data_IF_744269795961
#
_entry.id   IF_744269795961
#
_cell.length_a   1.000
_cell.length_b   1.000
_cell.length_c   1.000
_cell.angle_alpha   90.00
_cell.angle_beta   90.00
_cell.angle_gamma   90.00
#
_symmetry.space_group_name_H-M   'P 1'
#
loop_
_entity.id
_entity.type
_entity.pdbx_description
1 polymer ?
#
# COMPACT_ATOMS: atom_id res chain seq x y z
N UNK A 1 0.27 15.10 -6.04
CA UNK A 1 -0.30 13.45 -5.19
C UNK A 1 -1.82 13.95 -5.60
N UNK A 2 -2.78 12.73 -5.40
CA UNK A 2 -4.07 12.77 -4.93
C UNK A 2 -4.71 12.19 -3.33
N UNK A 3 -5.08 13.23 -3.15
CA UNK A 3 -5.71 13.60 -2.06
C UNK A 3 -6.57 11.75 -1.88
N UNK A 4 -6.48 11.56 -0.72
CA UNK A 4 -7.24 10.12 -0.05
C UNK A 4 -9.17 10.07 -0.29
N UNK A 5 -9.25 9.40 -0.56
CA UNK A 5 -10.82 8.63 -0.90
C UNK A 5 -11.72 9.30 0.31
N UNK A 6 -12.08 10.67 -0.24
CA UNK A 6 -13.13 11.54 0.97
C UNK A 6 -13.91 10.80 1.58
N UNK A 7 -14.85 10.13 0.24
CA UNK A 7 -16.14 9.23 0.82
C UNK A 7 -15.77 7.96 2.07
N UNK A 8 -14.56 7.67 2.13
CA UNK A 8 -14.25 6.54 2.95
C UNK A 8 -13.80 7.17 4.51
N UNK A 9 -13.19 8.50 4.55
CA UNK A 9 -12.66 9.42 5.70
C UNK A 9 -14.15 9.41 6.31
N UNK A 10 -15.30 10.24 5.34
CA UNK A 10 -16.25 10.28 6.00
C UNK A 10 -17.11 9.55 6.71
N UNK A 11 -16.93 8.53 6.21
CA UNK A 11 -18.04 7.20 6.95
C UNK A 11 -16.75 6.72 8.03
N UNK A 12 -15.71 6.79 8.62
CA UNK A 12 -14.84 6.54 9.43
C UNK A 12 -15.23 6.55 10.63
N UNK A 13 -15.85 8.04 11.22
CA UNK A 13 -16.42 7.41 12.66
C UNK A 13 -17.59 7.03 12.86
N UNK A 14 -18.37 7.02 11.26
CA UNK A 14 -19.74 6.64 11.56
C UNK A 14 -19.90 4.96 12.20
N UNK A 15 -21.10 4.62 12.75
CA UNK A 15 -21.81 3.26 13.41
C UNK A 15 -21.12 2.28 12.16
N UNK A 16 -21.66 2.00 11.07
CA UNK A 16 -21.79 0.73 10.34
C UNK A 16 -20.23 0.39 10.27
N UNK A 17 -19.13 1.63 10.26
CA UNK A 17 -17.64 1.34 10.03
C UNK A 17 -17.36 0.82 11.10
N UNK A 18 -17.37 1.08 12.29
CA UNK A 18 -17.02 0.65 13.70
C UNK A 18 -17.79 -0.30 13.91
N UNK A 19 -18.90 -1.07 13.65
CA UNK A 19 -19.80 -2.45 13.88
C UNK A 19 -18.96 -2.83 12.96
N UNK A 20 -18.48 -2.85 11.97
CA UNK A 20 -17.88 -4.45 10.57
C UNK A 20 -16.98 -4.31 11.40
N UNK A 21 -15.68 -3.65 12.33
CA UNK A 21 -14.49 -3.58 12.71
C UNK A 21 -14.23 -4.43 14.11
N UNK A 22 -15.72 -3.98 14.64
CA UNK A 22 -15.67 -4.62 15.85
C UNK A 22 -16.20 -5.94 15.75
N UNK A 23 -16.77 -6.62 14.80
CA UNK A 23 -17.60 -7.56 14.49
C UNK A 23 -16.40 -8.53 13.59
N UNK A 24 -15.51 -7.95 13.00
CA UNK A 24 -14.71 -8.59 12.72
C UNK A 24 -13.37 -9.25 13.40
N UNK A 25 -12.99 -7.90 14.25
CA UNK A 25 -12.21 -8.31 15.08
C UNK A 25 -12.10 -8.96 16.24
N UNK A 26 -13.26 -9.21 16.62
CA UNK A 26 -14.39 -9.68 17.79
C UNK A 26 -13.61 -8.93 18.80
N UNK A 27 -14.31 -7.61 18.94
CA UNK A 27 -14.15 -6.54 20.14
C UNK A 27 -15.42 -6.64 21.15
N UNK A 28 -15.22 -6.46 22.09
CA UNK A 28 -17.06 -6.56 22.80
C UNK A 28 -17.33 -5.46 22.83
N UNK A 29 -18.48 -5.39 23.52
CA UNK A 29 -19.29 -4.41 23.45
C UNK A 29 -18.94 -3.04 24.49
N UNK A 30 -18.20 -3.60 25.52
CA UNK A 30 -17.80 -2.75 26.32
C UNK A 30 -16.60 -2.17 25.64
N UNK A 31 -16.24 -2.21 24.56
CA UNK A 31 -14.63 -1.44 23.78
C UNK A 31 -15.01 -0.81 23.06
N UNK A 32 -16.10 -0.37 22.78
CA UNK A 32 -16.71 0.39 21.44
C UNK A 32 -16.71 1.87 21.83
N UNK A 33 -16.68 2.50 23.05
CA UNK A 33 -16.02 3.69 23.21
C UNK A 33 -14.57 3.52 22.89
N UNK A 34 -13.72 2.81 23.14
CA UNK A 34 -12.35 2.90 23.26
C UNK A 34 -12.01 2.61 21.79
N UNK A 35 -12.71 1.96 21.02
CA UNK A 35 -12.15 2.00 19.79
C UNK A 35 -12.63 3.26 18.76
N UNK A 36 -13.81 3.85 19.17
CA UNK A 36 -14.24 5.27 18.91
C UNK A 36 -13.11 6.45 18.85
N UNK A 37 -12.79 6.40 20.57
CA UNK A 37 -11.43 7.27 20.38
C UNK A 37 -10.60 7.19 19.68
N UNK A 38 -9.91 5.57 19.79
CA UNK A 38 -8.81 5.60 18.98
C UNK A 38 -9.17 5.98 17.22
N UNK A 39 -10.23 5.88 16.93
CA UNK A 39 -10.36 6.25 15.53
C UNK A 39 -10.66 7.26 15.18
N UNK A 40 -11.09 8.43 16.41
CA UNK A 40 -10.95 9.69 16.92
C UNK A 40 -9.62 10.75 16.60
N UNK A 41 -8.72 9.76 17.57
CA UNK A 41 -7.32 10.52 17.35
C UNK A 41 -6.50 9.91 15.66
N UNK A 42 -7.11 9.20 15.09
CA UNK A 42 -6.58 8.67 13.95
C UNK A 42 -6.49 9.58 12.60
N UNK A 43 -8.02 9.93 12.46
CA UNK A 43 -8.85 10.73 11.50
C UNK A 43 -8.31 12.31 11.31
N UNK A 44 -8.20 13.07 12.29
CA UNK A 44 -6.88 14.18 11.91
C UNK A 44 -5.90 13.72 11.45
N UNK A 45 -5.27 12.91 11.63
CA UNK A 45 -3.51 12.36 11.00
C UNK A 45 -3.80 11.82 9.54
N UNK A 46 -4.83 11.05 9.12
CA UNK A 46 -4.79 10.34 8.17
C UNK A 46 -5.35 11.23 6.99
N UNK A 47 -6.32 12.72 6.94
CA UNK A 47 -6.63 13.50 6.47
C UNK A 47 -5.61 14.34 6.34
N UNK A 48 -4.67 14.52 6.97
CA UNK A 48 -3.16 15.67 6.55
C UNK A 48 -2.88 14.27 5.81
N UNK A 49 -2.40 13.35 5.96
CA UNK A 49 -0.51 12.80 5.34
C UNK A 49 -1.01 11.27 4.61
N UNK A 50 -2.78 11.04 5.11
CA UNK A 50 -3.12 9.96 3.67
C UNK A 50 -2.97 10.44 2.59
N UNK A 51 -2.87 9.11 1.51
CA UNK A 51 -2.87 9.99 -0.23
C UNK A 51 -2.53 8.57 -0.83
N UNK A 52 -2.92 8.45 -2.04
CA UNK A 52 -2.75 7.52 -3.14
C UNK A 52 -2.31 8.39 -4.19
N UNK A 53 -1.83 7.06 -5.17
CA UNK A 53 -1.08 7.44 -6.15
C UNK A 53 -0.92 6.19 -7.45
N UNK A 54 -1.35 6.57 -8.50
CA UNK A 54 -0.89 5.47 -9.76
C UNK A 54 -0.72 5.94 -10.56
N UNK A 55 0.34 4.81 -11.31
CA UNK A 55 1.46 4.68 -12.84
C UNK A 55 1.31 4.09 -13.30
N UNK A 56 1.07 3.82 -14.92
CA UNK A 56 1.57 2.77 -15.59
C UNK A 56 2.42 1.99 -15.76
N UNK A 57 2.35 0.79 -15.59
CA UNK A 57 3.29 -0.01 -15.01
C UNK A 57 3.47 -1.14 -16.18
N UNK A 58 5.21 -1.26 -16.81
CA UNK A 58 5.12 -1.60 -18.09
C UNK A 58 5.57 -2.91 -18.16
N UNK A 59 6.04 -3.84 -17.02
CA UNK A 59 6.35 -5.66 -16.85
C UNK A 59 5.35 -6.15 -16.96
N UNK A 60 4.86 -6.45 -17.83
CA UNK A 60 4.09 -8.04 -17.90
C UNK A 60 4.78 -8.98 -17.70
N UNK A 61 4.50 -10.15 -16.88
CA UNK A 61 5.01 -11.31 -16.84
C UNK A 61 5.92 -11.61 -18.21
N UNK A 62 5.68 -11.55 -19.05
CA UNK A 62 6.18 -11.94 -20.22
C UNK A 62 7.57 -10.87 -20.78
N UNK A 63 7.40 -9.72 -20.57
CA UNK A 63 8.34 -8.88 -20.94
C UNK A 63 9.48 -8.70 -20.17
N UNK A 64 9.33 -9.52 -19.05
CA UNK A 64 10.45 -10.08 -17.69
C UNK A 64 11.93 -10.13 -17.89
N UNK A 65 12.05 -11.12 -18.93
CA UNK A 65 13.56 -11.48 -19.01
C UNK A 65 14.64 -9.90 -19.61
N UNK A 66 14.51 -9.76 -20.27
CA UNK A 66 15.02 -8.58 -20.59
C UNK A 66 15.86 -7.24 -19.55
N UNK A 67 14.56 -7.69 -18.89
CA UNK A 67 14.89 -6.19 -17.66
C UNK A 67 15.85 -6.71 -16.14
N UNK A 68 15.24 -7.96 -16.32
CA UNK A 68 15.95 -8.19 -15.01
C UNK A 68 17.62 -8.85 -15.66
N UNK A 69 17.68 -9.45 -16.76
CA UNK A 69 18.89 -9.80 -17.13
C UNK A 69 19.84 -8.50 -17.40
N UNK A 70 19.12 -7.72 -17.39
CA UNK A 70 19.78 -5.76 -17.69
C UNK A 70 20.61 -5.79 -16.21
N UNK A 71 19.88 -6.27 -15.47
CA UNK A 71 19.96 -5.76 -14.11
C UNK A 71 20.48 -7.07 -13.18
N UNK A 72 21.76 -7.95 -13.64
CA UNK A 72 22.43 -8.76 -12.92
C UNK A 72 21.75 -10.45 -12.19
N UNK A 73 19.73 -9.90 -12.59
CA UNK A 73 19.37 -10.74 -11.15
C UNK A 73 19.04 -12.00 -12.09
N UNK A 74 20.15 -12.88 -12.14
CA UNK A 74 19.77 -14.43 -12.13
C UNK A 74 18.54 -14.75 -11.61
N UNK A 75 17.34 -15.46 -12.46
CA UNK A 75 15.97 -15.90 -12.14
C UNK A 75 16.89 -17.81 -11.96
N UNK A 76 16.89 -17.93 -10.52
CA UNK A 76 17.05 -19.58 -10.41
C UNK A 76 16.38 -20.44 -11.09
N UNK A 77 17.27 -21.30 -11.22
CA UNK A 77 17.57 -21.82 -12.51
C UNK A 77 16.40 -22.98 -12.47
N UNK A 78 14.80 -23.17 -12.25
CA UNK A 78 13.79 -24.26 -12.71
C UNK A 78 12.46 -23.52 -13.18
N UNK A 79 12.93 -23.15 -13.92
CA UNK A 79 11.83 -23.80 -15.46
C UNK A 79 12.78 -23.81 -17.16
N UNK A 80 13.33 -24.90 -17.54
CA UNK A 80 13.79 -25.03 -18.52
C UNK A 80 12.91 -26.62 -18.96
N UNK A 81 11.95 -26.44 -19.49
CA UNK A 81 11.16 -27.06 -20.07
C UNK A 81 9.46 -27.54 -19.21
N UNK A 82 8.18 -27.27 -19.95
CA UNK A 82 7.59 -27.89 -20.86
C UNK A 82 7.35 -26.37 -21.67
N UNK A 83 7.13 -26.56 -22.83
CA UNK A 83 6.96 -25.97 -24.00
C UNK A 83 5.65 -27.05 -24.34
N UNK A 84 4.57 -26.85 -24.49
CA UNK A 84 3.25 -27.89 -25.17
C UNK A 84 2.17 -26.48 -24.78
N UNK A 85 2.43 -26.15 -26.21
CA UNK A 85 1.21 -25.51 -27.56
C UNK A 85 -0.30 -25.13 -26.21
N UNK A 86 0.27 -23.94 -25.95
CA UNK A 86 -1.13 -23.34 -25.63
C UNK A 86 -1.98 -22.75 -27.21
N UNK A 87 -3.23 -23.07 -27.54
CA UNK A 87 -3.94 -22.56 -28.54
C UNK A 87 -3.92 -21.16 -28.80
N UNK A 88 -3.55 -20.98 -30.09
CA UNK A 88 -3.16 -19.81 -30.56
C UNK A 88 -5.06 -18.94 -30.60
N UNK A 89 -5.15 -18.38 -29.88
CA UNK A 89 -6.63 -17.38 -29.86
C UNK A 89 -7.16 -16.81 -28.51
N UNK A 90 -6.31 -15.78 -28.14
CA UNK A 90 -6.69 -15.04 -27.20
C UNK A 90 -5.97 -13.89 -27.12
N UNK A 91 -6.71 -12.57 -27.00
CA UNK A 91 -6.58 -11.58 -27.88
C UNK A 91 -5.39 -10.98 -26.33
N UNK A 92 -4.45 -11.11 -26.49
CA UNK A 92 -3.13 -10.29 -25.41
C UNK A 92 -3.10 -8.99 -25.55
N UNK A 93 -4.19 -8.03 -26.27
CA UNK A 93 -4.14 -7.01 -26.78
C UNK A 93 -4.79 -5.96 -26.01
N UNK A 94 -5.84 -6.60 -25.44
CA UNK A 94 -6.72 -5.37 -24.08
C UNK A 94 -6.20 -5.66 -22.45
N UNK A 95 -5.18 -6.12 -21.90
CA UNK A 95 -4.57 -5.81 -20.93
C UNK A 95 -3.91 -4.96 -20.49
N UNK A 96 -3.83 -4.15 -19.41
CA UNK A 96 -3.05 -2.94 -19.04
C UNK A 96 -2.67 -3.02 -17.31
N UNK A 97 -1.48 -2.63 -17.24
CA UNK A 97 -1.05 -3.00 -15.67
C UNK A 97 -1.17 -1.61 -15.22
N UNK A 98 -1.11 -1.14 -13.98
CA UNK A 98 -0.88 -0.11 -12.86
C UNK A 98 -0.39 -0.34 -11.71
N UNK A 99 0.53 0.12 -11.29
CA UNK A 99 1.43 0.21 -10.11
C UNK A 99 0.58 1.39 -9.66
N UNK A 100 0.15 0.73 -7.65
CA UNK A 100 -0.66 1.56 -6.89
C UNK A 100 0.22 1.49 -5.88
N UNK A 101 0.16 2.56 -4.69
CA UNK A 101 0.58 2.91 -3.53
C UNK A 101 -0.65 3.57 -3.02
N UNK A 102 -1.06 3.19 -1.67
CA UNK A 102 -1.85 3.83 -0.92
C UNK A 102 -1.23 3.62 0.47
N UNK A 103 -1.35 4.62 1.13
CA UNK A 103 -0.66 5.00 2.62
C UNK A 103 -1.67 5.52 3.42
N UNK A 104 -1.70 5.21 4.60
CA UNK A 104 -2.55 6.19 5.42
C UNK A 104 -1.70 7.49 6.41
N UNK A 105 -0.12 7.60 5.94
CA UNK A 105 0.73 8.19 6.62
C UNK A 105 1.27 8.12 7.54
N UNK A 106 2.28 9.06 8.04
CA UNK A 106 3.53 8.63 9.02
C UNK A 106 2.53 9.03 10.74
N UNK A 107 1.99 9.70 10.69
CA UNK A 107 1.08 10.19 12.23
C UNK A 107 1.09 8.93 12.50
N UNK A 108 -0.06 7.98 11.63
CA UNK A 108 -0.38 6.50 12.15
C UNK A 108 0.26 5.55 12.84
N UNK A 109 1.66 5.64 12.49
CA UNK A 109 2.50 4.83 12.69
C UNK A 109 3.06 5.54 14.03
N UNK A 110 3.53 6.78 14.68
CA UNK A 110 3.71 7.79 15.35
C UNK A 110 2.79 7.46 16.78
N UNK A 111 1.43 7.93 16.08
CA UNK A 111 -0.03 7.18 16.95
C UNK A 111 0.07 5.87 17.65
N UNK A 112 0.75 4.95 17.06
CA UNK A 112 0.52 3.48 17.50
C UNK A 112 2.11 2.94 18.44
N UNK A 113 3.04 4.18 17.86
CA UNK A 113 3.88 3.71 18.61
C UNK A 113 4.21 4.94 20.02
N UNK A 114 3.19 5.55 20.18
CA UNK A 114 2.52 6.43 21.21
C UNK A 114 2.16 5.43 22.37
N UNK A 115 1.34 4.63 21.34
CA UNK A 115 0.40 3.81 22.32
C UNK A 115 1.51 2.83 22.82
N UNK A 116 2.37 2.04 22.34
CA UNK A 116 2.98 0.89 22.75
C UNK A 116 4.24 1.78 23.97
N UNK A 117 4.60 2.56 23.57
CA UNK A 117 5.72 3.24 24.77
C UNK A 117 4.45 3.47 26.20
N UNK A 118 3.48 3.27 25.98
CA UNK A 118 2.28 3.87 27.29
C UNK A 118 1.94 2.33 27.98
N UNK A 119 2.58 0.98 27.20
CA UNK A 119 1.82 -0.09 27.24
C UNK A 119 0.12 -0.27 26.55
N UNK A 120 -0.03 0.47 25.93
CA UNK A 120 -1.80 0.17 25.91
C UNK A 120 -1.80 -0.40 24.62
N UNK A 121 -1.51 -1.65 24.55
CA UNK A 121 -1.63 -2.64 23.76
C UNK A 121 -2.84 -2.96 22.51
N UNK A 122 -3.85 -2.88 24.10
CA UNK A 122 -5.40 -3.28 22.85
C UNK A 122 -5.48 -1.51 21.99
N UNK A 123 -4.87 -0.78 22.62
CA UNK A 123 -5.15 0.52 21.47
C UNK A 123 -4.57 0.23 20.40
N UNK A 124 -2.76 -0.21 20.50
CA UNK A 124 -2.47 -0.41 19.15
C UNK A 124 -2.87 -1.61 18.76
N UNK A 125 -3.84 -2.45 18.87
CA UNK A 125 -4.48 -3.41 18.52
C UNK A 125 -5.72 -3.15 17.27
N UNK A 126 -6.35 -1.86 18.68
CA UNK A 126 -7.42 -1.15 17.90
C UNK A 126 -7.07 -0.10 16.51
N UNK A 127 -5.89 0.21 16.81
CA UNK A 127 -5.38 1.01 15.78
C UNK A 127 -4.90 -0.09 14.17
N UNK A 128 -4.30 -1.08 14.66
CA UNK A 128 -4.21 -1.75 13.79
C UNK A 128 -5.13 -2.74 13.07
N UNK A 129 -6.27 -3.09 13.36
CA UNK A 129 -7.55 -3.44 13.28
C UNK A 129 -8.57 -2.24 12.36
N UNK A 130 -8.64 -0.91 12.74
CA UNK A 130 -8.74 0.43 11.89
C UNK A 130 -8.50 0.74 10.69
N UNK A 131 -6.92 0.48 10.84
CA UNK A 131 -6.22 1.27 9.85
C UNK A 131 -6.22 -0.31 8.64
N UNK A 132 -6.06 -1.50 8.91
CA UNK A 132 -6.63 -2.68 7.92
C UNK A 132 -7.54 -2.20 7.34
N UNK A 133 -8.91 -1.96 8.46
CA UNK A 133 -10.17 -1.79 7.59
C UNK A 133 -10.30 -0.63 6.52
N UNK A 134 -9.81 0.35 6.57
CA UNK A 134 -9.28 1.62 6.35
C UNK A 134 -8.63 1.38 4.79
N UNK A 135 -7.48 0.62 5.07
CA UNK A 135 -6.70 0.05 3.38
C UNK A 135 -7.54 -0.96 2.93
N UNK A 136 -8.36 -1.69 3.24
CA UNK A 136 -9.38 -2.39 2.61
C UNK A 136 -10.33 -2.06 1.98
N UNK A 137 -10.92 -0.63 2.22
CA UNK A 137 -11.95 -0.56 1.60
C UNK A 137 -11.60 0.79 0.55
N UNK A 138 -9.93 1.38 0.70
CA UNK A 138 -9.42 1.80 -0.66
C UNK A 138 -8.99 1.28 -1.58
N UNK A 139 -9.33 0.42 -1.72
CA UNK A 139 -9.12 -1.32 -2.58
C UNK A 139 -10.40 -1.02 -3.57
N UNK A 140 -11.86 -0.80 -2.89
CA UNK A 140 -13.21 -0.39 -3.41
C UNK A 140 -13.16 1.03 -3.46
N UNK A 141 -12.47 1.68 -3.00
CA UNK A 141 -12.67 3.11 -3.87
C UNK A 141 -11.63 3.23 -4.95
N UNK A 142 -11.08 2.74 -4.94
CA UNK A 142 -9.62 2.83 -6.30
C UNK A 142 -10.37 1.77 -7.31
N UNK A 143 -10.92 0.87 -7.32
CA UNK A 143 -11.80 0.31 -8.56
C UNK A 143 -13.12 1.15 -8.90
N UNK A 144 -13.62 2.07 -8.24
CA UNK A 144 -15.19 2.74 -8.40
C UNK A 144 -14.35 3.81 -9.55
N UNK A 145 -12.90 4.67 -8.53
CA UNK A 145 -12.16 5.51 -9.60
C UNK A 145 -11.82 4.98 -10.66
N UNK A 146 -11.20 3.61 -10.90
CA UNK A 146 -11.31 2.89 -12.40
C UNK A 146 -12.47 2.85 -12.93
N UNK A 147 -13.30 2.33 -12.92
CA UNK A 147 -14.67 2.50 -13.39
C UNK A 147 -15.44 3.20 -13.74
N UNK A 148 -15.41 4.95 -13.14
CA UNK A 148 -16.18 6.22 -13.13
C UNK A 148 -15.14 7.04 -14.29
N UNK A 149 -13.48 6.78 -14.09
CA UNK A 149 -12.79 7.50 -14.95
C UNK A 149 -12.33 7.40 -16.11
N UNK A 150 -12.25 5.78 -16.14
CA UNK A 150 -11.65 5.21 -17.13
C UNK A 150 -12.46 3.98 -17.98
N UNK A 151 -11.81 3.04 -18.90
CA UNK A 151 -13.12 2.38 -19.80
C UNK A 151 -12.31 0.83 -19.51
N UNK A 152 -11.62 0.72 -18.84
CA UNK A 152 -10.90 -0.16 -17.87
C UNK A 152 -11.80 -0.85 -16.58
N UNK A 153 -11.54 -2.08 -16.10
CA UNK A 153 -11.63 -2.51 -14.66
C UNK A 153 -10.56 -3.37 -14.41
N UNK A 154 -10.42 -3.48 -13.25
CA UNK A 154 -9.63 -4.00 -12.23
C UNK A 154 -10.18 -5.69 -12.09
N UNK A 155 -9.25 -6.30 -13.11
CA UNK A 155 -9.06 -7.55 -13.27
C UNK A 155 -8.95 -8.50 -11.95
N UNK A 156 -7.33 -7.75 -11.53
CA UNK A 156 -6.94 -8.53 -10.20
C UNK A 156 -5.68 -7.15 -9.46
N UNK A 157 -5.20 -7.68 -8.92
CA UNK A 157 -4.09 -7.44 -8.00
C UNK A 157 -2.82 -8.19 -7.45
N UNK A 158 -1.52 -7.95 -7.78
CA UNK A 158 -0.89 -8.35 -7.33
C UNK A 158 0.07 -7.98 -6.44
N UNK A 159 0.01 -8.31 -5.09
CA UNK A 159 1.01 -7.68 -4.39
C UNK A 159 2.85 -8.17 -4.58
N UNK A 160 3.84 -7.09 -4.66
CA UNK A 160 4.93 -7.95 -4.56
C UNK A 160 5.56 -9.12 -3.07
N UNK A 161 6.12 -10.10 -3.89
CA UNK A 161 6.10 -11.09 -2.24
C UNK A 161 4.77 -12.36 -2.60
N UNK A 162 3.63 -12.01 -3.37
CA UNK A 162 2.90 -12.87 -3.20
C UNK A 162 3.16 -14.12 -4.17
N UNK A 163 3.58 -13.73 -5.24
CA UNK A 163 3.43 -14.89 -6.22
C UNK A 163 4.92 -14.66 -6.87
N UNK A 164 5.49 -15.83 -7.04
CA UNK A 164 6.63 -15.61 -8.58
C UNK A 164 6.95 -14.90 -9.27
N UNK A 165 5.64 -14.26 -10.01
CA UNK A 165 5.87 -13.47 -10.75
C UNK A 165 5.79 -11.81 -10.81
N UNK A 166 5.66 -11.74 -9.32
CA UNK A 166 5.89 -10.62 -8.05
C UNK A 166 6.78 -10.94 -7.13
N UNK A 167 7.84 -10.60 -7.12
CA UNK A 167 8.73 -10.44 -6.68
C UNK A 167 9.07 -9.29 -5.73
N UNK A 168 9.22 -9.58 -4.04
CA UNK A 168 9.63 -8.60 -3.11
C UNK A 168 10.04 -7.29 -3.81
N UNK A 169 11.36 -7.83 -4.46
CA UNK A 169 12.49 -7.38 -4.73
C UNK A 169 12.37 -6.21 -5.52
N UNK A 170 11.06 -5.75 -6.09
CA UNK A 170 10.68 -5.14 -7.52
C UNK A 170 9.99 -4.09 -6.58
N UNK A 171 9.22 -3.86 -5.34
CA UNK A 171 9.18 -2.75 -4.03
C UNK A 171 10.15 -1.66 -4.92
N UNK A 172 11.57 -1.53 -4.70
CA UNK A 172 12.27 -0.44 -4.94
C UNK A 172 11.88 0.51 -5.75
N UNK A 173 11.88 -0.17 -7.20
CA UNK A 173 11.86 -0.31 -8.59
C UNK A 173 10.74 0.87 -8.83
N UNK A 174 9.25 0.08 -8.33
CA UNK A 174 8.15 0.37 -7.89
C UNK A 174 7.94 1.78 -6.97
N UNK A 175 8.35 2.22 -6.23
CA UNK A 175 8.79 3.80 -5.68
C UNK A 175 9.34 4.44 -5.90
N UNK A 176 10.55 4.10 -6.54
CA UNK A 176 11.10 5.16 -7.44
C UNK A 176 10.58 5.94 -8.85
N UNK A 177 9.63 4.48 -9.29
CA UNK A 177 9.27 5.34 -10.02
C UNK A 177 7.87 6.79 -9.53
N UNK A 178 7.37 6.13 -8.16
CA UNK A 178 6.58 7.09 -7.81
C UNK A 178 7.32 8.46 -7.51
N UNK A 179 8.73 8.39 -6.61
CA UNK A 179 9.45 9.49 -6.14
C UNK A 179 9.98 10.54 -7.11
N UNK A 180 10.17 9.91 -8.73
CA UNK A 180 10.51 10.76 -9.90
C UNK A 180 8.99 12.55 -9.92
N UNK A 181 8.52 12.34 -9.43
CA UNK A 181 7.25 13.28 -9.80
C UNK A 181 7.82 14.47 -8.53
N UNK A 182 8.45 14.67 -7.24
CA UNK A 182 8.72 15.39 -6.77
C UNK A 182 10.18 16.58 -6.71
N UNK A 183 10.78 16.06 -8.06
CA UNK A 183 12.01 17.26 -8.25
C UNK A 183 11.62 18.62 -8.40
N UNK A 184 10.31 19.15 -8.58
CA UNK A 184 9.76 20.18 -9.04
C UNK A 184 9.92 21.49 -8.26
N UNK A 185 9.73 21.02 -7.04
CA UNK A 185 9.04 21.65 -5.67
C UNK A 185 9.87 21.70 -4.74
N UNK A 186 10.66 21.30 -4.49
CA UNK A 186 11.88 21.16 -3.38
C UNK A 186 13.48 20.86 -3.63
N UNK A 187 13.49 21.95 -4.89
CA UNK A 187 14.86 23.10 -5.23
C UNK A 187 15.45 23.83 -4.37
N UNK A 188 13.86 24.32 -3.87
CA UNK A 188 14.22 26.11 -3.62
C UNK A 188 13.95 26.21 -2.06
N UNK A 189 14.12 25.17 -1.31
CA UNK A 189 13.82 25.23 0.58
C UNK A 189 15.18 24.81 0.75
N UNK A 190 16.12 24.07 0.83
CA UNK A 190 17.01 23.48 1.45
C UNK A 190 17.75 22.92 0.28
N UNK A 191 19.02 23.78 0.51
CA UNK A 191 20.35 23.26 -0.71
C UNK A 191 20.60 22.30 -0.14
N UNK A 192 21.14 21.16 -1.18
CA UNK A 192 21.74 19.52 -0.73
C UNK A 192 23.07 19.78 -0.22
N UNK A 193 23.19 20.61 0.88
CA UNK A 193 24.82 20.88 1.52
C UNK A 193 24.87 19.96 2.76
N UNK A 194 23.45 20.08 3.60
CA UNK A 194 23.37 19.19 5.39
C UNK A 194 23.56 17.89 5.36
N UNK A 195 23.16 17.20 4.42
CA UNK A 195 23.12 15.37 4.98
C UNK A 195 24.37 14.36 4.58
N UNK A 196 25.62 15.31 4.19
CA UNK A 196 27.07 14.84 3.96
C UNK A 196 28.03 15.58 4.83
N UNK A 197 28.03 16.06 5.46
CA UNK A 197 28.09 17.28 6.62
C UNK A 197 27.98 16.28 8.05
N UNK A 198 26.90 16.11 8.18
CA UNK A 198 26.55 15.26 9.60
C UNK A 198 27.30 13.73 9.35
N UNK A 199 27.35 13.08 8.57
CA UNK A 199 27.97 11.62 8.45
C UNK A 199 29.69 11.66 8.39
N UNK A 200 30.43 13.19 8.48
CA UNK A 200 32.08 13.17 8.89
C UNK A 200 32.10 13.60 9.92
N UNK A 201 31.33 14.54 10.36
CA UNK A 201 31.42 15.37 11.70
C UNK A 201 31.25 14.44 12.57
N UNK A 202 30.68 13.39 12.85
CA UNK A 202 30.07 12.09 13.93
C UNK A 202 31.42 10.83 14.01
N UNK A 203 31.92 10.96 12.87
CA UNK A 203 33.01 9.94 12.77
C UNK A 203 34.56 10.77 14.00
N UNK A 204 34.66 12.19 14.11
CA UNK A 204 35.70 13.03 14.70
C UNK A 204 35.83 13.23 15.75
N UNK A 205 34.35 13.01 16.32
CA UNK A 205 34.91 13.83 18.22
C UNK A 205 35.09 14.67 18.25
N UNK A 206 34.46 15.92 17.50
CA UNK A 206 34.38 16.93 17.95
C UNK A 206 33.60 17.56 18.67
N UNK A 207 33.63 18.31 19.99
CA UNK A 207 33.04 18.53 20.66
C UNK A 207 31.35 19.57 20.03
N UNK A 208 30.17 19.10 20.14
CA UNK A 208 29.04 20.21 20.01
C UNK A 208 29.24 21.34 20.15
N UNK A 209 29.64 22.15 19.13
CA UNK A 209 29.15 23.67 19.18
C UNK A 209 27.74 23.85 18.91
N UNK A 210 26.94 24.57 20.17
CA UNK A 210 25.93 25.38 19.26
C UNK A 210 24.58 25.25 18.81
N UNK A 211 23.71 24.74 19.12
CA UNK A 211 22.71 24.20 18.97
C UNK A 211 22.06 24.69 17.73
N UNK A 212 21.94 24.43 16.80
CA UNK A 212 21.03 25.40 15.29
C UNK A 212 19.25 25.72 15.63
N UNK A 213 18.71 26.80 15.62
CA UNK A 213 18.00 27.12 16.19
C UNK A 213 16.49 26.53 15.90
N UNK A 214 16.42 25.40 14.89
CA UNK A 214 15.19 25.11 14.45
C UNK A 214 14.82 23.82 15.35
N UNK A 215 15.56 23.44 16.74
CA UNK A 215 14.68 22.96 18.02
C UNK A 215 13.92 23.02 18.60
N UNK A 216 13.67 24.28 18.83
CA UNK A 216 13.19 24.95 19.43
C UNK A 216 11.61 25.06 19.30
N UNK A 217 10.64 23.83 19.84
CA UNK A 217 9.25 24.29 19.58
C UNK A 217 8.51 23.40 18.60
N UNK A 218 8.38 21.97 18.25
CA UNK A 218 6.93 21.31 18.11
C UNK A 218 6.96 21.52 16.80
N UNK A 219 7.60 22.06 15.66
CA UNK A 219 7.63 21.39 14.36
C UNK A 219 8.98 20.84 13.56
N UNK A 220 8.11 19.14 13.57
CA UNK A 220 8.43 17.81 13.06
C UNK A 220 8.63 18.83 11.52
N UNK A 221 9.91 18.55 11.01
CA UNK A 221 10.60 18.74 9.42
C UNK A 221 9.39 17.97 8.87
N UNK A 222 8.45 18.42 7.78
CA UNK A 222 7.14 17.29 7.07
C UNK A 222 8.07 16.48 6.17
N UNK A 223 7.68 15.38 7.27
CA UNK A 223 8.15 14.54 6.93
C UNK A 223 7.66 13.94 5.75
N UNK A 224 8.51 13.95 4.43
CA UNK A 224 7.96 13.80 3.19
C UNK A 224 6.48 12.86 2.90
N UNK A 225 6.19 13.58 2.10
CA UNK A 225 4.72 12.60 2.27
C UNK A 225 4.73 11.15 1.09
N UNK A 226 6.50 10.73 1.35
CA UNK A 226 6.51 9.56 0.34
C UNK A 226 6.39 7.85 1.29
N UNK A 227 5.45 7.28 0.59
CA UNK A 227 6.12 5.77 0.99
C UNK A 227 7.63 5.48 0.39
N UNK A 228 8.75 4.91 1.47
CA UNK A 228 9.75 4.34 1.13
C UNK A 228 9.74 3.17 1.54
N UNK A 229 10.85 2.45 1.01
CA UNK A 229 10.80 0.38 1.65
C UNK A 229 12.67 1.20 2.15
N UNK A 230 12.52 -0.06 3.23
CA UNK A 230 14.27 0.33 4.16
C UNK A 230 14.73 -1.14 3.39
N UNK A 231 16.15 -1.54 3.64
CA UNK A 231 16.95 -2.64 3.18
C UNK A 231 16.28 -4.35 3.21
N UNK A 232 15.65 -3.96 4.36
CA UNK A 232 14.37 -5.34 4.60
C UNK A 232 13.77 -5.47 3.61
N UNK A 233 12.79 -4.36 2.16
CA UNK A 233 11.96 -4.51 1.81
C UNK A 233 11.02 -3.73 2.42
N UNK A 234 10.79 -3.65 3.81
CA UNK A 234 9.96 -3.31 5.16
C UNK A 234 8.86 -1.79 4.18
N UNK A 235 7.76 -1.74 4.05
CA UNK A 235 7.49 -0.47 3.21
C UNK A 235 6.77 0.77 4.79
N UNK A 236 7.21 1.62 4.22
CA UNK A 236 7.47 2.69 5.77
C UNK A 236 6.41 3.76 4.96
N UNK A 237 5.41 4.70 4.90
CA UNK A 237 4.56 4.26 6.50
C UNK A 237 4.26 2.80 6.40
N UNK A 238 3.95 2.17 8.21
CA UNK A 238 3.71 0.77 7.83
C UNK A 238 2.33 0.03 7.80
N UNK A 239 1.93 1.64 7.75
CA UNK A 239 0.13 1.67 7.01
C UNK A 239 0.07 1.85 5.12
N UNK A 240 0.87 1.31 5.28
CA UNK A 240 0.86 1.54 3.35
C UNK A 240 0.48 0.07 2.39
N UNK A 241 0.02 -0.04 1.37
CA UNK A 241 0.31 -0.79 0.47
C UNK A 241 0.59 -0.30 -0.87
N UNK A 242 1.38 -1.04 -1.42
CA UNK A 242 2.14 -1.49 -2.95
C UNK A 242 1.32 -2.50 -3.67
N UNK A 243 0.59 -2.08 -4.68
CA UNK A 243 0.80 -3.57 -5.41
C UNK A 243 0.34 -2.95 -7.13
N UNK A 244 0.25 -4.40 -8.17
CA UNK A 244 0.27 -4.13 -9.12
C UNK A 244 -1.10 -4.42 -9.37
N UNK A 245 -2.05 -3.51 -10.34
CA UNK A 245 -3.82 -3.90 -10.49
C UNK A 245 -3.81 -4.37 -12.18
N UNK A 246 -3.58 -5.47 -12.74
CA UNK A 246 -3.99 -5.45 -13.67
C UNK A 246 -5.66 -5.33 -14.34
N UNK A 247 -5.46 -4.77 -15.31
CA UNK A 247 -6.91 -3.97 -16.13
C UNK A 247 -7.35 -4.77 -17.27
N UNK A 248 -8.55 -4.47 -17.17
CA UNK A 248 -9.01 -5.39 -18.52
C UNK A 248 -10.26 -4.64 -19.14
N UNK A 249 -10.84 -4.13 -20.22
CA UNK A 249 -11.61 -3.40 -21.27
C UNK A 249 -12.88 -4.61 -21.47
N UNK A 250 -12.94 -5.94 -20.97
CA UNK A 250 -14.07 -6.91 -20.43
C UNK A 250 -14.95 -6.37 -19.35
N UNK A 251 -16.18 -5.18 -19.42
CA UNK A 251 -17.18 -4.91 -18.28
C UNK A 251 -17.78 -5.46 -17.26
N UNK A 252 -17.50 -7.34 -17.26
CA UNK A 252 -17.77 -8.40 -16.76
C UNK A 252 -16.72 -8.87 -16.21
N UNK A 253 -15.38 -7.89 -15.85
CA UNK A 253 -14.55 -9.00 -15.72
C UNK A 253 -14.38 -7.96 -13.82
N UNK A 254 -14.73 -9.65 -12.66
CA UNK A 254 -14.89 -8.91 -11.42
C UNK A 254 -13.95 -9.53 -10.76
N UNK A 255 -13.13 -8.83 -9.99
CA UNK A 255 -11.67 -8.89 -9.13
C UNK A 255 -12.03 -10.44 -8.56
N UNK A 256 -11.03 -11.92 -8.99
CA UNK A 256 -10.65 -12.58 -8.30
C UNK A 256 -10.08 -12.35 -7.08
N UNK A 257 -9.03 -11.38 -6.74
CA UNK A 257 -7.89 -11.95 -5.65
C UNK A 257 -8.54 -11.62 -3.65
N UNK A 258 -8.93 -9.99 -4.63
CA UNK A 258 -9.14 -9.84 -3.39
C UNK A 258 -10.54 -10.01 -2.10
N UNK A 259 -11.45 -10.56 -2.96
CA UNK A 259 -12.99 -10.81 -2.47
C UNK A 259 -12.99 -12.61 -1.92
N UNK A 260 -12.23 -13.21 -2.46
CA UNK A 260 -12.17 -14.57 -1.81
C UNK A 260 -11.44 -14.53 -0.17
N UNK A 261 -10.99 -13.80 0.63
CA UNK A 261 -10.61 -13.56 1.87
C UNK A 261 -11.52 -11.99 2.42
N UNK A 262 -12.61 -11.52 1.84
CA UNK A 262 -13.49 -10.67 2.21
C UNK A 262 -14.83 -11.63 2.99
N UNK A 263 -15.40 -10.98 4.19
CA UNK A 263 -16.40 -11.13 4.72
C UNK A 263 -18.04 -10.80 4.46
N UNK A 264 -17.77 -10.00 3.11
CA UNK A 264 -19.01 -9.65 2.73
C UNK A 264 -19.60 -10.37 1.91
N UNK A 265 -20.62 -11.33 2.22
CA UNK A 265 -21.78 -12.16 1.61
C UNK A 265 -22.12 -11.26 0.31
N UNK A 266 -22.31 -10.00 0.57
CA UNK A 266 -23.01 -9.43 -0.98
C UNK A 266 -21.98 -8.51 -1.31
N UNK A 267 -20.92 -8.34 -1.08
CA UNK A 267 -19.66 -7.72 -2.04
C UNK A 267 -19.97 -7.38 -3.31
N UNK A 268 -20.66 -6.40 -4.52
CA UNK A 268 -20.73 -6.49 -5.87
C UNK A 268 -19.62 -7.14 -6.66
N UNK A 269 -18.39 -7.41 -5.85
CA UNK A 269 -17.01 -8.15 -6.47
C UNK A 269 -16.86 -9.20 -6.36
N UNK A 270 -17.70 -9.83 -5.42
CA UNK A 270 -17.80 -11.47 -5.17
C UNK A 270 -17.46 -12.00 -5.94
N UNK A 271 -16.97 -13.14 -6.19
CA UNK A 271 -16.81 -14.46 -7.16
C UNK A 271 -18.13 -15.04 -6.44
N UNK A 272 -18.94 -15.92 -7.18
CA UNK A 272 -19.07 -17.46 -6.53
C UNK A 272 -18.57 -18.24 -6.33
N UNK A 273 -17.79 -18.99 -5.96
CA UNK A 273 -16.80 -20.00 -6.21
C UNK A 273 -17.52 -21.10 -7.05
N UNK A 274 -16.91 -20.56 -8.31
CA UNK A 274 -17.14 -21.62 -9.48
C UNK A 274 -15.80 -23.26 -8.35
N UNK A 275 -16.94 -24.15 -8.49
CA UNK A 275 -16.82 -25.29 -8.19
C UNK A 275 -15.67 -25.52 -8.80
N UNK A 276 -14.49 -25.85 -8.63
CA UNK A 276 -13.45 -26.55 -9.35
C UNK A 276 -13.11 -27.51 -8.17
N UNK A 277 -13.02 -29.09 -8.43
CA UNK A 277 -12.60 -30.27 -7.99
C UNK A 277 -12.49 -30.82 -6.55
N UNK A 278 -13.66 -31.49 -6.23
CA UNK A 278 -14.08 -32.69 -5.49
C UNK A 278 -12.96 -33.41 -6.02
N UNK A 279 -11.26 -33.55 -4.90
CA UNK A 279 -10.75 -34.56 -5.05
C UNK A 279 -10.85 -35.59 -4.08
N UNK A 280 -11.13 -37.31 -5.05
CA UNK A 280 -11.53 -38.43 -4.18
C UNK A 280 -10.64 -38.16 -2.89
N UNK A 281 -10.68 -38.18 -2.08
CA UNK A 281 -9.86 -38.77 -0.94
C UNK A 281 -9.75 -40.40 -0.74
N UNK A 282 -8.91 -41.17 -1.26
CA UNK A 282 -8.32 -42.62 -1.35
C UNK A 282 -7.45 -42.35 0.02
#
# INVERSE_FOLDING_TARGET
MSIFFPDILDDFLKLPFLQRVKKKYHFEEHQMDELKAVAGEMLPLIRREAFWERKRWHASPTQREAFWERKGWHASPTRKNVLQEEPENMTDLDKRWEAVVISLGWGVDDLQESYSRKGMLSQCYMLEALAGELLLDSYGAYNRYVQEHTKWHVARYHFPGSEEDFPLEMLPDILEAFASQCHREVADICPRRDVLQYQEEAALHLPRKEESPCLQEGVRPYRQERVICNSALCIQPKKSVVYIAELTKEGEARCPGICSGCNSVRCPNRMKEAHYFSFPIY
#
